data_IF_383191336401
#
_entry.id   IF_383191336401
#
_cell.length_a   1.000
_cell.length_b   1.000
_cell.length_c   1.000
_cell.angle_alpha   90.00
_cell.angle_beta   90.00
_cell.angle_gamma   90.00
#
_symmetry.space_group_name_H-M   'P 1'
#
loop_
_entity.id
_entity.type
_entity.pdbx_description
1 polymer ?
#
# COMPACT_ATOMS: atom_id res chain seq x y z
N UNK A 1 -9.92 36.83 16.69
CA UNK A 1 -8.79 36.50 15.01
C UNK A 1 -7.19 36.72 15.15
N UNK A 2 -6.73 37.16 15.69
CA UNK A 2 -5.21 37.01 15.76
C UNK A 2 -4.52 35.29 16.91
N UNK A 3 -5.26 35.13 17.77
CA UNK A 3 -5.06 33.81 18.64
C UNK A 3 -5.02 32.87 17.50
N UNK A 4 -6.01 32.79 16.61
CA UNK A 4 -6.41 31.21 15.97
C UNK A 4 -5.17 31.51 15.21
N UNK A 5 -5.07 32.35 14.32
CA UNK A 5 -4.02 32.83 12.98
C UNK A 5 -2.57 32.00 13.97
N UNK A 6 -2.40 32.30 14.97
CA UNK A 6 -0.96 32.07 15.89
C UNK A 6 -0.97 30.21 16.07
N UNK A 7 -2.02 29.93 16.32
CA UNK A 7 -2.50 28.46 16.83
C UNK A 7 -2.33 27.75 15.47
N UNK A 8 -2.72 28.16 14.35
CA UNK A 8 -2.51 27.77 13.13
C UNK A 8 -1.01 27.07 12.47
N UNK A 9 -0.11 28.34 12.76
CA UNK A 9 0.52 28.66 12.15
C UNK A 9 2.14 27.67 13.15
N UNK A 10 1.30 27.30 14.86
CA UNK A 10 2.47 26.47 15.52
C UNK A 10 2.19 25.29 15.03
N UNK A 11 0.97 24.81 14.61
CA UNK A 11 0.24 23.62 14.42
C UNK A 11 1.10 23.15 13.03
N UNK A 12 1.17 23.96 11.88
CA UNK A 12 1.88 23.09 10.77
C UNK A 12 3.69 23.46 10.91
N UNK A 13 4.52 24.37 12.16
CA UNK A 13 5.49 24.22 12.02
C UNK A 13 5.80 23.14 13.44
N UNK A 14 5.31 22.66 13.77
CA UNK A 14 5.43 21.85 15.27
C UNK A 14 5.11 20.27 14.96
N UNK A 15 4.46 20.03 14.03
CA UNK A 15 3.90 18.86 13.24
C UNK A 15 4.16 18.23 12.37
N UNK A 16 5.48 17.30 12.77
CA UNK A 16 5.93 16.12 11.52
C UNK A 16 4.69 15.61 10.56
N UNK A 17 5.12 15.11 9.80
CA UNK A 17 4.15 14.37 8.89
C UNK A 17 4.28 12.87 9.94
N UNK A 18 2.97 12.92 9.44
CA UNK A 18 2.82 11.91 10.58
C UNK A 18 2.69 10.28 10.05
N UNK A 19 2.73 10.05 8.81
CA UNK A 19 2.80 9.48 7.71
C UNK A 19 3.61 9.38 6.80
N UNK A 20 4.23 8.57 6.83
CA UNK A 20 4.99 8.47 5.09
C UNK A 20 4.58 7.73 4.25
N UNK A 21 4.36 8.27 2.86
CA UNK A 21 3.80 7.83 1.66
C UNK A 21 4.64 7.42 0.09
N UNK A 22 4.96 5.99 -0.13
CA UNK A 22 5.30 5.96 -1.32
C UNK A 22 4.61 4.87 -1.90
N UNK A 23 5.29 5.37 -3.45
CA UNK A 23 4.35 4.49 -4.63
C UNK A 23 4.78 3.66 -4.54
N UNK A 24 3.97 2.28 -4.99
CA UNK A 24 4.54 1.24 -5.02
C UNK A 24 4.42 0.65 -6.71
N UNK A 25 4.98 0.32 -7.41
CA UNK A 25 4.93 -0.12 -8.79
C UNK A 25 5.18 -1.61 -9.19
N UNK A 26 4.51 -2.39 -8.95
CA UNK A 26 4.46 -3.85 -9.32
C UNK A 26 4.63 -4.48 -10.49
N UNK A 27 5.62 -4.98 -10.68
CA UNK A 27 6.52 -5.66 -12.18
C UNK A 27 6.29 -7.14 -12.39
N UNK A 28 6.39 -7.79 -13.15
CA UNK A 28 6.29 -9.14 -13.12
C UNK A 28 7.30 -9.24 -14.13
N UNK A 29 8.15 -10.59 -13.80
CA UNK A 29 9.59 -11.56 -14.33
C UNK A 29 8.99 -11.32 -15.91
N UNK A 30 9.74 -11.07 -16.25
CA UNK A 30 9.31 -11.39 -17.96
C UNK A 30 10.09 -12.37 -18.80
N UNK A 31 10.79 -13.34 -17.75
CA UNK A 31 11.83 -14.84 -17.78
C UNK A 31 10.84 -15.64 -17.88
N UNK A 32 9.52 -15.90 -17.71
CA UNK A 32 8.39 -16.66 -17.35
C UNK A 32 7.87 -17.47 -18.86
N UNK A 33 8.22 -19.15 -18.85
CA UNK A 33 8.03 -19.39 -20.43
C UNK A 33 6.66 -19.02 -20.33
N UNK A 34 5.95 -19.24 -21.39
CA UNK A 34 4.69 -19.13 -21.77
C UNK A 34 3.82 -20.24 -21.46
N UNK A 35 2.73 -20.14 -20.85
CA UNK A 35 1.72 -21.09 -20.79
C UNK A 35 1.97 -21.69 -19.01
N UNK A 36 3.06 -20.78 -17.94
CA UNK A 36 3.71 -21.18 -16.75
C UNK A 36 2.78 -20.19 -15.65
N UNK A 37 2.33 -20.22 -14.72
CA UNK A 37 2.49 -19.20 -13.68
C UNK A 37 4.12 -19.38 -12.91
N UNK A 38 4.57 -18.46 -13.52
CA UNK A 38 5.99 -18.56 -13.04
C UNK A 38 6.78 -17.27 -12.22
N UNK A 39 6.01 -15.99 -12.44
CA UNK A 39 5.96 -14.70 -11.70
C UNK A 39 4.68 -14.27 -10.83
N UNK A 40 5.17 -13.78 -9.73
CA UNK A 40 4.26 -13.08 -8.95
C UNK A 40 4.64 -11.74 -8.93
N UNK A 41 3.38 -10.57 -9.04
CA UNK A 41 3.88 -9.24 -9.14
C UNK A 41 5.10 -8.87 -7.88
N UNK A 42 5.89 -7.74 -7.67
CA UNK A 42 7.03 -7.23 -6.73
C UNK A 42 7.07 -6.58 -7.30
N UNK A 43 7.87 -5.31 -6.02
CA UNK A 43 8.63 -4.35 -6.71
C UNK A 43 9.67 -3.96 -4.99
N UNK A 44 10.56 -3.56 -5.48
CA UNK A 44 11.85 -3.04 -4.79
C UNK A 44 11.55 -2.11 -4.04
N UNK A 45 11.74 -1.20 -3.33
CA UNK A 45 11.41 0.00 -2.69
C UNK A 45 12.55 0.53 -1.90
N UNK A 46 13.14 1.65 -1.94
CA UNK A 46 14.01 2.29 -1.55
C UNK A 46 13.06 2.89 -0.66
N UNK A 47 14.01 2.98 1.01
CA UNK A 47 12.89 3.83 1.74
C UNK A 47 13.66 4.95 2.29
N UNK A 48 15.08 4.68 2.17
CA UNK A 48 15.95 5.80 2.24
C UNK A 48 16.97 6.34 0.78
N UNK A 49 16.69 7.58 0.59
CA UNK A 49 17.39 8.23 -1.14
C UNK A 49 19.11 8.20 -0.44
N UNK A 50 19.81 8.02 -0.90
CA UNK A 50 21.70 8.17 -0.69
C UNK A 50 21.62 10.16 -0.49
N UNK A 51 21.56 10.08 0.60
CA UNK A 51 22.27 11.66 0.99
C UNK A 51 21.41 12.16 1.94
N UNK A 52 20.01 11.36 2.04
CA UNK A 52 19.18 11.56 2.80
C UNK A 52 18.83 11.45 4.38
N UNK A 53 18.59 12.35 5.28
CA UNK A 53 18.64 11.62 6.85
C UNK A 53 17.08 10.65 6.89
N UNK A 54 17.22 9.36 7.71
CA UNK A 54 16.64 8.07 7.62
C UNK A 54 14.96 8.43 8.25
N UNK A 55 13.90 7.97 7.13
CA UNK A 55 12.99 8.00 6.67
C UNK A 55 12.19 7.20 8.08
N UNK A 56 12.69 6.06 8.83
CA UNK A 56 12.35 5.67 9.97
C UNK A 56 13.21 6.04 10.97
N UNK A 57 13.00 6.69 12.31
CA UNK A 57 13.71 7.27 13.15
C UNK A 57 13.99 5.91 14.06
N UNK A 58 14.87 5.39 14.94
CA UNK A 58 15.50 4.75 15.16
C UNK A 58 15.00 4.31 16.70
N UNK A 59 14.22 3.24 16.72
CA UNK A 59 13.77 3.05 18.71
C UNK A 59 12.26 3.58 18.61
N UNK A 60 11.85 4.42 17.31
CA UNK A 60 10.39 4.48 17.29
C UNK A 60 9.82 3.25 16.52
N UNK A 61 8.50 2.72 16.87
CA UNK A 61 7.66 2.24 16.89
C UNK A 61 6.87 2.67 15.91
N UNK A 62 7.02 2.13 14.62
CA UNK A 62 6.01 2.13 13.26
C UNK A 62 5.25 1.05 12.46
N UNK A 63 3.38 1.85 12.15
CA UNK A 63 2.99 0.56 11.71
C UNK A 63 2.86 1.17 9.72
N UNK A 64 3.45 -0.26 9.27
CA UNK A 64 3.22 -0.08 7.48
C UNK A 64 2.13 -0.84 7.39
N UNK A 65 1.97 0.15 6.39
CA UNK A 65 0.24 -0.93 5.49
C UNK A 65 0.98 -0.27 4.04
N UNK A 66 0.07 -1.38 3.54
CA UNK A 66 -0.25 -1.51 2.08
C UNK A 66 -1.48 -1.12 1.60
N UNK A 67 -1.70 -0.21 0.75
CA UNK A 67 -2.74 0.35 0.06
C UNK A 67 -2.91 -0.08 -0.91
N UNK A 68 -3.78 -1.04 -1.82
CA UNK A 68 -4.06 -1.97 -3.10
C UNK A 68 -5.49 -1.18 -3.73
N UNK A 69 -5.05 -0.60 -5.08
CA UNK A 69 -6.47 -0.48 -5.91
C UNK A 69 -5.90 -1.68 -6.96
N UNK A 70 -7.42 -2.54 -6.89
CA UNK A 70 -7.53 -3.50 -7.75
C UNK A 70 -9.06 -3.46 -8.16
N UNK A 71 -9.23 -3.63 -9.51
CA UNK A 71 -10.56 -3.40 -10.79
C UNK A 71 -11.73 -4.98 -9.52
N UNK A 72 -12.57 -4.36 -9.53
CA UNK A 72 -13.75 -5.39 -9.49
C UNK A 72 -14.30 -6.64 -10.67
N UNK A 73 -13.31 -6.78 -11.41
CA UNK A 73 -13.68 -7.86 -12.20
C UNK A 73 -13.71 -9.14 -11.65
N UNK A 74 -14.48 -10.31 -12.66
CA UNK A 74 -14.64 -11.56 -12.61
C UNK A 74 -13.30 -12.20 -11.77
N UNK A 75 -12.12 -12.12 -12.79
CA UNK A 75 -11.10 -12.73 -12.62
C UNK A 75 -10.34 -12.49 -11.38
N UNK A 76 -10.28 -11.63 -10.64
CA UNK A 76 -9.76 -10.86 -9.45
C UNK A 76 -10.78 -11.42 -8.27
N UNK A 77 -12.11 -11.29 -8.71
CA UNK A 77 -12.75 -12.00 -7.36
C UNK A 77 -12.54 -13.38 -7.40
N UNK A 78 -12.47 -14.19 -8.14
CA UNK A 78 -12.75 -15.47 -8.58
C UNK A 78 -11.04 -16.10 -7.82
N UNK A 79 -9.83 -15.16 -7.80
CA UNK A 79 -8.74 -15.16 -7.04
C UNK A 79 -8.90 -15.60 -5.93
N UNK A 80 -9.84 -15.27 -5.28
CA UNK A 80 -10.06 -15.67 -4.06
C UNK A 80 -9.46 -15.37 -2.46
N UNK A 81 -8.74 -15.18 -1.72
CA UNK A 81 -7.72 -15.04 -1.13
C UNK A 81 -6.34 -15.40 -1.65
N UNK A 82 -5.48 -14.19 -1.47
CA UNK A 82 -4.57 -14.18 -1.74
C UNK A 82 -2.99 -13.68 -0.52
N UNK A 83 -1.97 -13.62 -0.95
CA UNK A 83 -1.05 -13.54 0.07
C UNK A 83 -0.25 -12.27 -0.31
N UNK A 84 0.52 -11.55 0.26
CA UNK A 84 0.68 -10.59 0.27
C UNK A 84 2.01 -10.74 1.33
N UNK A 85 3.80 -10.30 0.89
CA UNK A 85 4.52 -10.48 1.42
C UNK A 85 5.78 -9.01 1.37
N UNK A 86 5.49 -8.97 2.94
CA UNK A 86 6.75 -7.68 2.06
C UNK A 86 8.25 -8.14 3.34
N UNK A 87 9.33 -7.90 2.58
CA UNK A 87 10.53 -8.32 3.60
C UNK A 87 11.36 -6.95 3.59
N UNK A 88 11.53 -6.68 4.75
CA UNK A 88 13.00 -5.38 5.29
C UNK A 88 14.25 -5.69 5.09
N UNK A 89 14.69 -5.25 4.37
CA UNK A 89 15.77 -5.86 3.53
C UNK A 89 17.22 -4.99 3.92
N UNK A 90 18.41 -5.26 3.98
CA UNK A 90 19.52 -4.51 4.66
C UNK A 90 20.24 -3.73 3.02
N UNK A 91 21.18 -2.75 3.63
CA UNK A 91 22.30 -2.19 2.72
C UNK A 91 23.10 -3.40 1.93
N UNK A 92 23.48 -4.28 2.61
CA UNK A 92 23.36 -5.76 2.60
C UNK A 92 23.31 -6.71 1.51
N UNK A 93 21.79 -6.61 1.62
CA UNK A 93 20.97 -7.49 0.89
C UNK A 93 20.18 -8.61 1.65
N UNK A 94 20.78 -8.54 2.77
CA UNK A 94 19.71 -9.63 4.01
C UNK A 94 18.54 -9.34 4.44
N UNK A 95 17.64 -10.24 4.17
CA UNK A 95 16.23 -10.20 4.90
C UNK A 95 16.44 -10.16 6.75
N UNK A 96 16.24 -8.98 7.15
CA UNK A 96 16.07 -8.93 8.34
C UNK A 96 14.68 -9.21 9.15
N UNK A 97 13.55 -8.87 8.86
CA UNK A 97 12.63 -9.12 8.85
C UNK A 97 11.36 -9.36 7.79
N UNK A 98 10.57 -10.04 7.83
CA UNK A 98 9.35 -10.91 6.78
C UNK A 98 8.24 -11.01 7.41
N UNK A 99 7.35 -10.34 6.73
CA UNK A 99 6.32 -9.96 6.96
C UNK A 99 5.01 -11.25 6.00
N UNK A 100 3.80 -11.54 6.18
CA UNK A 100 3.18 -12.57 5.05
C UNK A 100 1.89 -12.08 5.77
N UNK A 101 0.55 -11.66 5.61
CA UNK A 101 -0.40 -11.02 5.64
C UNK A 101 -1.51 -11.29 4.00
N UNK A 102 -2.44 -12.33 5.23
CA UNK A 102 -3.32 -12.55 3.70
C UNK A 102 -4.05 -11.74 3.37
N UNK A 103 -4.96 -11.59 2.15
CA UNK A 103 -5.88 -10.07 1.65
C UNK A 103 -7.21 -10.78 0.98
N UNK A 104 -8.02 -10.13 0.82
CA UNK A 104 -8.85 -10.79 0.16
C UNK A 104 -10.22 -9.53 -0.46
N UNK A 105 -10.27 -9.52 -1.93
CA UNK A 105 -11.20 -8.60 -2.19
C UNK A 105 -12.78 -9.10 -1.48
N UNK A 106 -13.21 -7.31 -1.65
CA UNK A 106 -14.83 -7.78 -0.37
C UNK A 106 -15.67 -8.07 -1.76
N UNK A 107 -16.61 -9.20 -1.70
CA UNK A 107 -17.02 -9.88 -2.25
C UNK A 107 -18.34 -9.09 -2.48
N UNK A 108 -19.35 -8.92 -3.49
CA UNK A 108 -20.05 -8.36 -3.51
C UNK A 108 -21.12 -9.54 -4.58
N UNK A 109 -22.45 -9.06 -4.28
CA UNK A 109 -23.23 -10.30 -4.87
C UNK A 109 -23.55 -9.59 -6.07
N UNK A 110 -24.11 -10.85 -7.41
CA UNK A 110 -24.12 -9.69 -8.51
C UNK A 110 -25.11 -9.47 -8.94
N UNK A 111 -26.23 -9.43 -8.08
CA UNK A 111 -27.37 -8.89 -8.40
C UNK A 111 -27.33 -7.59 -7.57
N UNK A 112 -26.69 -7.13 -6.61
CA UNK A 112 -26.20 -5.82 -5.97
C UNK A 112 -25.13 -4.60 -6.86
N UNK A 113 -24.85 -5.78 -7.55
CA UNK A 113 -23.72 -5.33 -8.47
C UNK A 113 -24.37 -4.49 -9.62
N UNK A 114 -25.44 -5.68 -10.12
CA UNK A 114 -26.26 -4.82 -11.13
C UNK A 114 -27.29 -3.76 -10.84
N UNK A 115 -27.68 -3.53 -9.70
CA UNK A 115 -28.57 -2.70 -9.20
C UNK A 115 -27.94 -1.09 -8.82
N UNK A 116 -26.70 -1.59 -8.61
CA UNK A 116 -25.55 -0.11 -8.03
C UNK A 116 -24.86 0.23 -9.98
N UNK A 117 -24.69 -0.57 -10.16
CA UNK A 117 -24.30 -0.05 -11.64
C UNK A 117 -25.43 0.59 -12.36
N UNK A 118 -26.68 -0.05 -12.26
CA UNK A 118 -28.10 0.71 -12.95
C UNK A 118 -27.82 2.10 -12.40
N UNK A 119 -27.81 2.52 -10.85
CA UNK A 119 -28.18 3.40 -9.97
C UNK A 119 -27.08 4.47 -10.92
N UNK A 120 -25.62 4.39 -10.58
CA UNK A 120 -24.45 5.27 -11.14
C UNK A 120 -24.28 4.85 -12.43
N UNK A 121 -24.96 4.68 -14.04
CA UNK A 121 -24.75 4.33 -15.47
C UNK A 121 -24.49 5.92 -15.58
N UNK A 122 -24.93 6.90 -15.22
CA UNK A 122 -24.26 8.05 -16.29
C UNK A 122 -23.20 8.87 -15.70
N UNK A 123 -22.89 8.59 -14.16
CA UNK A 123 -21.64 8.73 -13.81
C UNK A 123 -20.32 7.33 -14.35
N UNK A 124 -20.89 6.60 -14.47
CA UNK A 124 -19.97 5.63 -15.24
C UNK A 124 -19.63 5.85 -16.65
N UNK A 125 -20.50 6.18 -17.06
CA UNK A 125 -20.37 6.79 -18.50
C UNK A 125 -19.30 7.82 -19.11
N UNK A 126 -19.62 8.92 -17.95
CA UNK A 126 -18.95 10.16 -17.72
C UNK A 126 -17.86 9.70 -17.48
N UNK A 127 -17.09 8.74 -17.24
CA UNK A 127 -15.98 8.25 -16.41
C UNK A 127 -15.54 9.39 -15.45
N UNK A 128 -16.36 9.53 -14.62
CA UNK A 128 -16.42 10.07 -13.35
C UNK A 128 -16.05 9.33 -12.30
N UNK A 129 -16.82 7.97 -12.09
CA UNK A 129 -16.68 6.81 -11.51
C UNK A 129 -15.68 5.61 -11.71
N UNK A 130 -14.90 4.87 -11.14
CA UNK A 130 -14.31 3.12 -11.43
C UNK A 130 -15.19 2.28 -10.74
N UNK A 131 -15.22 1.35 -11.84
CA UNK A 131 -15.11 0.12 -10.76
C UNK A 131 -13.88 -0.71 -9.80
N UNK A 132 -13.26 0.18 -9.08
CA UNK A 132 -12.27 -0.37 -8.28
C UNK A 132 -12.55 -0.29 -6.52
N UNK A 133 -11.50 -0.87 -6.36
CA UNK A 133 -11.90 -1.37 -4.82
C UNK A 133 -10.27 -1.14 -4.24
N UNK A 134 -10.43 -0.40 -3.01
CA UNK A 134 -9.23 0.27 -2.18
C UNK A 134 -9.26 -0.25 -1.50
N UNK A 135 -8.36 -1.18 -0.56
CA UNK A 135 -8.33 -1.54 0.76
C UNK A 135 -7.12 -1.33 0.89
N UNK A 136 -6.69 -1.54 2.29
CA UNK A 136 -5.35 -1.17 3.11
C UNK A 136 -5.36 -2.64 3.89
N UNK A 137 -3.70 -3.16 3.82
CA UNK A 137 -3.45 -4.05 4.38
C UNK A 137 -2.03 -4.32 5.45
N UNK A 138 -2.40 -4.22 7.00
CA UNK A 138 -1.70 -4.06 7.71
C UNK A 138 -0.57 -4.52 7.76
N UNK A 139 0.61 -4.69 7.58
CA UNK A 139 2.00 -5.33 7.06
C UNK A 139 2.74 -5.94 8.52
N UNK A 140 2.96 -4.73 8.92
CA UNK A 140 3.49 -4.45 10.65
C UNK A 140 2.95 -3.67 11.33
N UNK A 141 2.27 -4.06 12.29
CA UNK A 141 1.98 -2.98 13.09
C UNK A 141 2.84 -2.36 14.40
N UNK A 142 3.71 -2.70 14.57
CA UNK A 142 4.97 -2.55 15.20
C UNK A 142 6.29 -2.59 15.24
N UNK A 143 6.90 -2.14 13.97
CA UNK A 143 8.10 -2.32 13.54
C UNK A 143 8.65 -1.17 14.41
N UNK A 144 10.15 -1.56 14.61
CA UNK A 144 11.29 -0.71 14.84
C UNK A 144 12.56 -0.91 14.59
N UNK A 145 13.06 -0.01 13.79
CA UNK A 145 14.29 0.32 13.82
C UNK A 145 15.25 -0.43 14.73
N UNK A 146 15.95 -1.03 14.76
CA UNK A 146 17.35 -1.32 15.73
C UNK A 146 18.06 0.14 15.33
N UNK A 147 18.72 0.59 16.41
CA UNK A 147 18.96 1.49 16.26
C UNK A 147 20.71 1.21 16.01
N UNK A 148 21.45 1.07 14.89
CA UNK A 148 22.55 0.12 14.45
C UNK A 148 23.43 1.64 15.16
N UNK A 149 24.38 0.77 16.10
CA UNK A 149 25.54 1.36 16.57
C UNK A 149 26.93 1.42 15.83
N UNK A 150 26.47 3.44 15.37
CA UNK A 150 27.52 3.09 15.14
C UNK A 150 29.18 3.13 15.01
#
# INVERSE_FOLDING_TARGET
MVFCFQLFFLYYLYIPAVAHVKPVYLKYDASCPKGKICSFPYDNLTLVEKGHYELLAGGQAYSIEIVLDMPESERNIDQGMFMIRLDMVSLQGDILQSSRRPAILHYRSPLFKVIYTLFFVPALLLGSLEEKQSFSVSLFEKYVEDCVSF
#
